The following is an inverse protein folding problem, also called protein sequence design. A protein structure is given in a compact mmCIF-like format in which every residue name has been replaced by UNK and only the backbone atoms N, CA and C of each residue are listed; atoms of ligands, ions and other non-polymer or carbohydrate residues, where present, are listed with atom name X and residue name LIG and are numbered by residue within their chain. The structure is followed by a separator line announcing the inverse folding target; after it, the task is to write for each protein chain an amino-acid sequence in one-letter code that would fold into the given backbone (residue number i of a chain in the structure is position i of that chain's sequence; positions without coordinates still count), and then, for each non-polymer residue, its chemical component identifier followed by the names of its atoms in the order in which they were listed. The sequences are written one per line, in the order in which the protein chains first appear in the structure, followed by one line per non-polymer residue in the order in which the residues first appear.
data_IF_278787479643
#
_entry.id   IF_278787479643
#
_cell.length_a   1.000
_cell.length_b   1.000
_cell.length_c   1.000
_cell.angle_alpha   90.00
_cell.angle_beta   90.00
_cell.angle_gamma   90.00
#
_symmetry.space_group_name_H-M   'P 1'
#
loop_
_entity.id
_entity.type
_entity.pdbx_description
1 polymer ?
#
# COMPACT_ATOMS: atom_id res chain seq x y z
N UNK A 1 -31.41 10.83 -1.55
CA UNK A 1 -32.30 10.46 -0.71
C UNK A 1 -31.16 9.13 -0.38
N UNK A 2 -30.51 8.68 1.22
CA UNK A 2 -29.59 7.67 1.90
C UNK A 2 -28.83 6.79 0.82
N UNK A 3 -28.07 6.79 0.91
CA UNK A 3 -26.78 5.33 0.37
C UNK A 3 -25.56 5.56 0.64
N UNK A 4 -24.89 6.69 0.94
CA UNK A 4 -23.31 6.49 1.05
C UNK A 4 -22.85 5.99 2.44
N UNK A 5 -23.01 6.63 3.51
CA UNK A 5 -22.75 5.83 4.97
C UNK A 5 -22.96 4.69 5.15
N UNK A 6 -24.01 4.08 4.59
CA UNK A 6 -24.60 2.92 4.73
C UNK A 6 -24.04 1.73 4.40
N UNK A 7 -23.05 2.08 3.41
CA UNK A 7 -22.62 1.02 2.34
C UNK A 7 -21.49 0.51 3.43
N UNK A 8 -20.22 1.30 3.74
CA UNK A 8 -19.28 0.84 4.07
C UNK A 8 -19.31 0.11 5.79
N UNK A 9 -20.33 -0.30 6.34
CA UNK A 9 -20.50 -0.94 7.44
C UNK A 9 -20.48 -2.35 7.28
N UNK A 10 -20.59 -2.65 5.45
CA UNK A 10 -20.44 -4.33 5.17
C UNK A 10 -19.24 -4.38 5.18
N UNK A 11 -17.90 -3.70 5.34
CA UNK A 11 -16.46 -3.74 5.30
C UNK A 11 -15.98 -4.18 6.56
N UNK A 12 -16.63 -3.78 7.73
CA UNK A 12 -16.26 -4.08 8.88
C UNK A 12 -15.64 -5.30 8.95
N UNK A 13 -15.84 -6.59 8.81
CA UNK A 13 -14.95 -7.80 9.31
C UNK A 13 -13.59 -7.36 8.38
N UNK A 14 -13.40 -6.70 7.48
CA UNK A 14 -12.07 -6.52 6.44
C UNK A 14 -11.70 -5.18 6.62
N UNK A 15 -11.62 -4.59 7.37
CA UNK A 15 -11.14 -3.03 7.63
C UNK A 15 -10.86 -2.75 8.63
N UNK A 16 -9.55 -1.75 8.81
CA UNK A 16 -8.72 -1.18 9.76
C UNK A 16 -8.88 0.12 9.81
N UNK A 17 -9.46 0.84 9.77
CA UNK A 17 -9.42 2.64 9.64
C UNK A 17 -8.32 3.22 10.64
N UNK A 18 -7.38 4.06 10.07
CA UNK A 18 -6.04 4.69 11.24
C UNK A 18 -6.30 6.31 10.88
N UNK A 19 -5.72 6.61 12.31
CA UNK A 19 -5.82 8.16 11.82
C UNK A 19 -5.03 8.85 12.44
N UNK A 20 -4.03 9.00 12.23
CA UNK A 20 -2.42 9.56 13.07
C UNK A 20 -1.63 8.25 13.68
N UNK A 21 -1.99 7.20 12.77
CA UNK A 21 -1.56 6.05 12.97
C UNK A 21 -1.71 5.33 14.28
N UNK A 22 -3.33 5.58 14.62
CA UNK A 22 -4.26 5.22 16.07
C UNK A 22 -5.40 4.51 15.40
N UNK A 23 -5.91 3.57 15.84
CA UNK A 23 -7.32 3.36 15.68
C UNK A 23 -8.43 4.33 15.11
N UNK A 24 -9.38 4.79 14.54
CA UNK A 24 -9.98 5.96 14.11
C UNK A 24 -11.14 5.38 14.44
N UNK A 25 -11.94 6.50 15.42
CA UNK A 25 -13.25 6.58 16.09
C UNK A 25 -13.93 7.52 15.11
N UNK A 26 -13.74 7.97 13.77
CA UNK A 26 -15.15 8.62 13.16
C UNK A 26 -14.06 8.97 12.12
N UNK A 27 -15.01 9.26 11.36
CA UNK A 27 -14.81 9.96 9.91
C UNK A 27 -15.80 9.18 9.07
N UNK A 28 -15.44 8.71 7.74
CA UNK A 28 -16.33 7.70 7.10
C UNK A 28 -16.31 6.18 7.39
N UNK A 29 -15.36 6.00 7.70
CA UNK A 29 -15.38 4.59 8.31
C UNK A 29 -14.41 4.69 9.96
N UNK A 30 -15.28 3.91 10.93
CA UNK A 30 -14.51 3.65 12.19
C UNK A 30 -14.49 2.24 12.36
N UNK A 31 -12.78 2.45 13.20
CA UNK A 31 -12.38 1.09 13.60
C UNK A 31 -12.22 1.30 15.08
N UNK A 32 -12.98 0.25 16.12
CA UNK A 32 -12.36 0.22 17.38
C UNK A 32 -11.73 -0.94 17.86
N UNK A 33 -10.97 -0.93 18.89
CA UNK A 33 -10.66 -2.05 19.43
C UNK A 33 -11.31 -3.95 19.47
N UNK A 34 -12.42 -3.43 19.65
CA UNK A 34 -12.90 -5.09 19.64
C UNK A 34 -14.08 -5.15 18.13
N UNK A 35 -13.58 -4.19 17.13
CA UNK A 35 -14.30 -4.36 15.75
C UNK A 35 -12.71 -4.96 15.26
N UNK A 36 -11.74 -4.70 15.88
CA UNK A 36 -10.29 -5.39 15.61
C UNK A 36 -10.36 -6.74 15.84
N UNK A 37 -10.58 -6.86 17.14
CA UNK A 37 -10.80 -8.14 17.64
C UNK A 37 -11.72 -9.45 17.07
N UNK A 38 -13.12 -8.70 16.21
CA UNK A 38 -14.00 -9.30 15.98
C UNK A 38 -13.54 -9.92 14.59
N UNK A 39 -12.35 -9.29 14.10
CA UNK A 39 -11.82 -10.01 12.58
C UNK A 39 -11.45 -11.34 13.09
N UNK A 40 -10.64 -11.42 14.17
CA UNK A 40 -9.25 -12.36 14.82
C UNK A 40 -10.60 -13.62 15.38
N UNK A 41 -11.64 -13.12 15.63
CA UNK A 41 -12.49 -14.10 16.64
C UNK A 41 -13.34 -14.60 16.30
N UNK A 42 -14.57 -13.76 15.64
CA UNK A 42 -15.51 -14.24 14.79
C UNK A 42 -15.17 -14.35 12.87
N UNK A 43 -14.62 -13.22 12.80
CA UNK A 43 -14.87 -13.37 11.09
C UNK A 43 -14.00 -14.45 10.22
N UNK A 44 -12.59 -14.07 10.65
CA UNK A 44 -11.66 -15.09 10.10
C UNK A 44 -12.03 -16.07 10.60
N UNK A 45 -12.18 -16.78 11.91
CA UNK A 45 -12.13 -18.34 12.05
C UNK A 45 -13.46 -18.73 10.99
N UNK A 46 -15.05 -17.82 10.93
CA UNK A 46 -15.84 -17.90 10.16
C UNK A 46 -15.66 -19.02 8.77
N UNK A 47 -14.35 -17.83 8.26
CA UNK A 47 -14.27 -18.16 6.81
C UNK A 47 -13.60 -19.39 6.54
N UNK A 48 -12.63 -19.46 7.75
CA UNK A 48 -11.81 -20.57 7.74
C UNK A 48 -12.33 -21.65 7.69
N UNK A 49 -13.38 -22.01 8.72
CA UNK A 49 -14.37 -22.72 8.51
C UNK A 49 -15.22 -23.28 7.32
N UNK A 50 -15.88 -22.47 6.62
CA UNK A 50 -15.85 -22.38 5.20
C UNK A 50 -15.06 -22.68 3.99
N UNK A 51 -14.14 -22.49 4.13
CA UNK A 51 -12.72 -23.51 3.54
C UNK A 51 -12.06 -24.33 4.25
N UNK A 52 -12.19 -25.44 4.32
CA UNK A 52 -11.94 -26.53 5.16
C UNK A 52 -11.02 -27.12 4.15
N UNK A 53 -9.87 -27.74 4.73
CA UNK A 53 -8.56 -28.56 4.11
C UNK A 53 -7.27 -27.99 2.78
N UNK A 54 -7.59 -26.66 3.36
CA UNK A 54 -6.25 -25.91 3.08
C UNK A 54 -5.93 -24.60 4.29
N UNK A 55 -4.71 -24.47 4.24
CA UNK A 55 -4.66 -23.22 4.91
C UNK A 55 -5.42 -21.89 4.69
N UNK A 56 -6.55 -20.96 4.65
CA UNK A 56 -6.93 -20.09 4.35
C UNK A 56 -5.24 -18.66 4.08
N UNK A 57 -5.25 -18.08 2.83
CA UNK A 57 -4.87 -16.80 2.17
C UNK A 57 -5.53 -15.74 2.99
N UNK A 58 -4.69 -15.28 4.36
CA UNK A 58 -5.20 -13.96 4.96
C UNK A 58 -4.24 -13.14 4.49
N UNK A 59 -4.82 -11.60 3.69
CA UNK A 59 -4.42 -10.62 2.74
C UNK A 59 -4.29 -9.55 4.01
N UNK A 60 -3.20 -8.73 4.16
CA UNK A 60 -2.86 -7.42 4.63
C UNK A 60 -2.77 -6.49 3.89
N UNK A 61 -3.68 -5.24 3.24
CA UNK A 61 -3.93 -4.70 2.17
C UNK A 61 -3.71 -3.04 2.56
N UNK A 62 -2.45 -1.98 2.72
CA UNK A 62 -2.32 -1.12 2.84
C UNK A 62 -2.50 -0.29 1.47
N UNK A 63 -3.57 0.73 1.19
CA UNK A 63 -3.84 1.81 -0.14
C UNK A 63 -2.79 2.56 0.08
N UNK A 64 -2.43 3.17 -0.89
CA UNK A 64 -1.97 4.57 -1.25
C UNK A 64 -2.34 5.64 -0.33
N UNK A 65 -1.48 6.77 0.33
CA UNK A 65 -2.31 7.55 1.06
C UNK A 65 -2.20 8.62 0.84
N UNK A 66 -2.35 8.72 -0.65
CA UNK A 66 -2.31 9.56 -1.53
C UNK A 66 -3.50 9.75 -2.32
N UNK A 67 -4.72 8.91 -1.75
CA UNK A 67 -5.69 8.95 -2.56
C UNK A 67 -6.82 9.41 -1.18
N UNK A 68 -7.80 10.17 -1.34
CA UNK A 68 -9.08 10.55 -0.33
C UNK A 68 -9.81 9.22 0.54
N UNK A 69 -10.10 9.16 1.60
CA UNK A 69 -10.54 7.97 2.87
C UNK A 69 -11.48 7.42 1.98
N UNK A 70 -12.39 7.90 0.80
CA UNK A 70 -13.84 7.81 0.30
C UNK A 70 -13.11 7.07 -0.87
N UNK A 71 -11.69 6.96 -1.28
CA UNK A 71 -11.21 6.40 -2.52
C UNK A 71 -10.65 5.31 -1.99
N UNK A 72 -9.97 5.12 -0.79
CA UNK A 72 -9.38 3.82 -0.36
C UNK A 72 -10.21 2.87 -0.10
N UNK A 73 -11.61 3.53 0.44
CA UNK A 73 -12.85 2.65 1.08
C UNK A 73 -14.05 2.03 -0.32
N UNK A 74 -13.71 2.99 -1.41
CA UNK A 74 -14.48 2.57 -2.28
C UNK A 74 -13.79 1.29 -2.76
N UNK A 75 -12.35 1.62 -3.23
CA UNK A 75 -11.38 0.09 -3.68
C UNK A 75 -11.77 -0.57 -2.69
N UNK A 76 -11.92 -0.36 -1.50
CA UNK A 76 -11.83 -1.72 -0.64
C UNK A 76 -13.52 -2.74 -1.02
N UNK A 77 -14.48 -1.45 -0.80
CA UNK A 77 -15.64 -2.17 -1.71
C UNK A 77 -15.67 -2.99 -2.45
N UNK A 78 -14.94 -2.69 -3.58
CA UNK A 78 -14.79 -3.30 -4.73
C UNK A 78 -13.75 -4.49 -5.00
N UNK A 79 -12.58 -4.41 -4.38
CA UNK A 79 -11.87 -5.24 -3.74
C UNK A 79 -12.47 -6.47 -2.84
N UNK A 80 -13.24 -6.42 -2.15
CA UNK A 80 -13.17 -7.39 -0.90
C UNK A 80 -13.90 -8.60 -1.36
N UNK A 81 -15.52 -8.47 -2.07
CA UNK A 81 -15.63 -9.28 -2.72
C UNK A 81 -14.85 -10.31 -3.75
N UNK A 82 -13.80 -9.91 -4.99
CA UNK A 82 -13.46 -10.31 -5.22
C UNK A 82 -12.59 -11.24 -4.81
N UNK A 83 -11.53 -10.76 -3.45
CA UNK A 83 -10.78 -11.83 -3.05
C UNK A 83 -11.56 -12.78 -1.98
N UNK A 84 -12.56 -12.53 -1.75
CA UNK A 84 -13.81 -13.67 -0.87
C UNK A 84 -13.84 -14.59 -1.84
N UNK A 85 -14.54 -14.36 -3.22
CA UNK A 85 -15.00 -15.42 -4.18
C UNK A 85 -13.65 -16.28 -4.69
N UNK A 86 -11.99 -15.89 -4.73
CA UNK A 86 -10.74 -16.39 -4.58
C UNK A 86 -10.45 -17.43 -3.02
N UNK A 87 -11.38 -17.33 -2.61
CA UNK A 87 -10.76 -17.93 -1.20
C UNK A 87 -10.32 -17.16 -0.92
N UNK A 88 -9.25 -15.48 -0.74
CA UNK A 88 -8.54 -14.89 0.21
C UNK A 88 -9.69 -14.20 0.85
N UNK A 89 -8.91 -14.18 2.17
CA UNK A 89 -9.36 -12.98 3.39
C UNK A 89 -8.85 -12.29 3.34
N UNK A 90 -9.38 -10.81 3.26
CA UNK A 90 -8.54 -9.65 2.90
C UNK A 90 -8.59 -8.53 4.44
N UNK A 91 -7.75 -8.17 4.95
CA UNK A 91 -7.67 -7.21 5.69
C UNK A 91 -6.81 -5.68 5.18
N UNK A 92 -7.84 -4.82 5.48
CA UNK A 92 -7.20 -3.97 4.46
C UNK A 92 -6.95 -2.42 5.62
N UNK A 93 -5.94 -1.92 6.04
CA UNK A 93 -5.34 -0.91 6.24
C UNK A 93 -6.11 0.31 5.38
N UNK A 94 -6.89 1.14 6.11
CA UNK A 94 -6.87 2.43 5.84
C UNK A 94 -6.46 3.39 6.72
N UNK A 95 -5.62 3.85 6.29
CA UNK A 95 -4.65 4.94 6.30
C UNK A 95 -4.13 6.29 6.16
N UNK A 96 -3.81 7.56 7.10
CA UNK A 96 -4.05 8.52 6.16
C UNK A 96 -3.97 8.94 4.78
N UNK A 97 -4.75 9.81 4.68
CA UNK A 97 -5.70 10.08 3.40
C UNK A 97 -5.24 11.29 2.86
N UNK A 98 -5.17 11.39 1.33
CA UNK A 98 -5.29 13.49 0.83
C UNK A 98 -4.17 14.15 0.39
N UNK A 99 -2.88 13.02 0.50
CA UNK A 99 -2.13 14.03 0.19
C UNK A 99 -2.25 15.03 -1.54
N UNK A 100 -2.90 13.81 -2.30
CA UNK A 100 -3.66 14.48 -3.51
C UNK A 100 -4.01 15.52 -3.39
N UNK A 101 -5.09 15.84 -2.88
CA UNK A 101 -6.21 16.46 -2.28
C UNK A 101 -5.60 17.84 -1.64
N UNK A 102 -4.91 17.64 -0.61
CA UNK A 102 -4.12 18.86 -0.07
C UNK A 102 -3.21 19.14 -0.88
N UNK A 103 -2.46 18.69 -2.16
CA UNK A 103 -1.58 19.08 -2.94
C UNK A 103 -2.40 19.80 -4.08
N UNK A 104 -3.32 19.01 -4.62
CA UNK A 104 -4.40 19.80 -5.57
C UNK A 104 -4.58 21.01 -5.08
N UNK A 105 -5.22 21.18 -3.64
CA UNK A 105 -5.60 22.63 -3.38
C UNK A 105 -4.83 23.68 -3.04
N UNK A 106 -3.94 23.24 -3.11
CA UNK A 106 -2.39 24.30 -2.82
C UNK A 106 -2.42 24.82 -4.07
N UNK A 107 -2.09 23.72 -5.09
CA UNK A 107 -2.11 24.02 -6.99
C UNK A 107 -3.23 24.59 -7.26
N UNK A 108 -4.31 24.93 -7.02
CA UNK A 108 -5.66 25.57 -7.72
C UNK A 108 -4.96 27.07 -7.46
N UNK A 109 -4.48 27.18 -5.77
CA UNK A 109 -4.65 28.72 -5.43
C UNK A 109 -3.46 29.40 -5.99
N UNK A 110 -2.17 28.30 -6.61
CA UNK A 110 -1.32 29.01 -7.56
C UNK A 110 -1.40 28.72 -8.75
N UNK A 111 -2.45 28.35 -9.20
CA UNK A 111 -2.64 28.24 -11.00
C UNK A 111 -3.08 28.95 -11.52
N UNK A 112 -4.06 29.52 -10.24
CA UNK A 112 -4.97 31.06 -10.52
C UNK A 112 -4.16 32.33 -10.88
N UNK A 113 -2.77 32.27 -10.59
CA UNK A 113 -1.37 33.49 -9.98
C UNK A 113 -0.83 33.39 -11.64
N UNK A 114 -0.76 31.97 -12.76
CA UNK A 114 0.30 31.76 -13.47
C UNK A 114 -0.65 30.74 -14.73
N UNK A 115 -0.42 31.99 -15.76
CA UNK A 115 -0.54 31.89 -17.16
C UNK A 115 -0.23 32.67 -18.25
N UNK A 116 -0.20 32.96 -19.20
CA UNK A 116 0.42 31.90 -20.09
C UNK A 116 1.83 31.39 -20.27
N UNK A 117 1.89 30.34 -21.30
CA UNK A 117 2.94 30.28 -23.10
C UNK A 117 4.22 29.28 -21.86
N UNK A 118 4.57 27.97 -21.77
CA UNK A 118 5.56 27.32 -21.27
C UNK A 118 5.59 25.71 -22.18
N UNK A 119 6.19 25.22 -23.00
CA UNK A 119 6.26 23.91 -23.21
C UNK A 119 6.02 23.10 -21.84
N UNK A 120 5.62 21.73 -22.45
CA UNK A 120 4.61 20.72 -21.60
C UNK A 120 5.98 20.05 -20.67
N UNK A 121 7.07 19.70 -21.25
CA UNK A 121 8.29 19.35 -19.92
C UNK A 121 9.03 20.69 -19.35
N UNK A 122 9.32 21.39 -19.65
CA UNK A 122 9.34 23.12 -18.98
C UNK A 122 8.18 23.06 -17.88
N UNK A 123 6.89 22.76 -17.79
CA UNK A 123 6.05 23.03 -17.45
C UNK A 123 5.83 22.51 -16.44
N UNK A 124 6.08 20.92 -16.59
CA UNK A 124 6.34 20.22 -15.32
C UNK A 124 7.88 20.19 -14.55
N UNK A 125 8.68 20.65 -15.00
CA UNK A 125 10.18 21.28 -14.04
C UNK A 125 9.50 22.75 -13.32
N UNK A 126 9.04 23.37 -14.11
CA UNK A 126 8.78 24.41 -13.31
C UNK A 126 7.85 24.36 -12.09
N UNK A 127 6.92 23.50 -12.33
CA UNK A 127 5.65 23.23 -11.28
C UNK A 127 6.53 22.22 -10.09
N UNK A 128 7.50 21.28 -10.85
CA UNK A 128 8.35 20.52 -9.49
C UNK A 128 9.07 21.58 -9.05
N UNK A 129 9.64 22.39 -9.24
CA UNK A 129 10.50 23.77 -8.47
C UNK A 129 9.69 24.74 -7.74
N UNK A 130 8.24 24.89 -8.58
CA UNK A 130 7.54 25.74 -7.94
C UNK A 130 6.59 24.88 -6.23
N UNK A 131 6.20 23.48 -6.46
CA UNK A 131 5.89 22.65 -5.33
C UNK A 131 7.03 22.71 -4.43
N UNK A 132 8.12 22.22 -4.78
CA UNK A 132 9.77 22.33 -3.69
C UNK A 132 10.14 23.26 -3.01
N UNK A 133 9.72 24.96 -3.63
CA UNK A 133 10.00 25.95 -3.25
C UNK A 133 8.98 26.63 -2.56
N UNK A 134 7.53 26.65 -2.71
CA UNK A 134 6.62 27.44 -2.03
C UNK A 134 5.48 26.48 -1.59
N UNK A 135 5.40 25.00 -1.65
CA UNK A 135 4.11 24.18 -0.91
C UNK A 135 4.80 23.01 -0.42
N UNK A 136 4.19 23.23 1.24
CA UNK A 136 4.45 22.17 2.09
C UNK A 136 3.95 20.78 1.85
N UNK A 137 4.21 20.64 0.76
CA UNK A 137 4.08 19.11 -0.26
C UNK A 137 5.39 18.02 0.83
N UNK A 138 6.37 18.25 0.92
CA UNK A 138 7.82 17.96 1.77
C UNK A 138 6.73 17.54 3.42
N UNK A 139 6.11 18.48 3.61
CA UNK A 139 5.69 18.34 5.04
C UNK A 139 4.55 17.32 5.15
N UNK A 140 3.91 17.57 4.09
CA UNK A 140 2.22 16.30 3.92
C UNK A 140 3.08 15.05 3.53
N UNK A 141 4.20 14.98 3.26
CA UNK A 141 5.18 13.47 2.89
C UNK A 141 5.46 13.09 3.88
N UNK A 142 6.03 14.26 4.95
CA UNK A 142 6.82 13.39 6.28
C UNK A 142 5.77 13.63 6.79
N UNK A 143 4.32 14.16 7.47
CA UNK A 143 3.36 13.88 8.50
C UNK A 143 2.57 12.55 7.82
N UNK A 144 2.91 12.17 6.37
CA UNK A 144 2.25 10.75 6.18
C UNK A 144 3.21 9.35 6.63
N UNK A 145 4.32 9.58 6.09
CA UNK A 145 5.73 8.81 6.51
C UNK A 145 5.65 8.68 8.34
N UNK A 146 5.90 10.00 9.07
CA UNK A 146 5.48 10.01 10.42
C UNK A 146 4.33 9.22 11.10
N UNK A 147 2.90 9.22 10.39
CA UNK A 147 1.52 8.69 10.59
C UNK A 147 2.04 7.07 10.58
N UNK A 148 2.01 6.38 9.23
CA UNK A 148 3.24 5.13 9.17
C UNK A 148 4.14 4.70 10.30
N UNK A 149 4.75 5.68 11.04
CA UNK A 149 6.03 5.21 11.95
C UNK A 149 4.96 4.97 13.10
N UNK A 150 4.16 5.69 13.37
CA UNK A 150 3.43 6.00 14.88
C UNK A 150 2.33 4.60 14.92
N UNK A 151 1.90 4.41 13.64
CA UNK A 151 0.80 3.32 13.57
C UNK A 151 1.42 1.98 14.03
N UNK A 152 2.71 2.10 14.22
CA UNK A 152 3.27 0.97 15.82
C UNK A 152 3.75 1.32 16.64
N UNK A 153 3.51 2.16 16.87
CA UNK A 153 4.14 2.66 18.81
C UNK A 153 3.95 2.01 19.32
N UNK A 154 4.87 1.25 20.44
CA UNK A 154 4.23 0.58 21.65
C UNK A 154 3.29 1.28 22.59
N UNK A 155 2.73 0.73 23.06
CA UNK A 155 1.62 1.32 24.56
C UNK A 155 2.28 2.13 25.35
N UNK A 156 3.75 1.78 26.29
CA UNK A 156 4.58 2.72 26.87
C UNK A 156 5.07 3.54 26.52
N UNK A 157 5.16 3.73 25.02
CA UNK A 157 6.09 4.93 24.55
C UNK A 157 5.51 5.93 24.56
N UNK A 158 6.48 7.47 24.90
CA UNK A 158 6.04 8.52 24.76
C UNK A 158 4.91 8.98 23.46
N UNK A 159 3.72 8.68 23.66
CA UNK A 159 2.77 9.14 23.02
C UNK A 159 2.82 10.74 22.72
N UNK A 160 3.15 11.35 21.54
CA UNK A 160 3.75 12.89 21.39
C UNK A 160 2.09 13.58 21.14
N UNK A 161 1.03 12.83 21.17
CA UNK A 161 -0.19 13.48 20.76
C UNK A 161 -1.19 13.00 21.73
N UNK A 162 -1.40 14.62 22.43
CA UNK A 162 -2.72 13.96 23.66
C UNK A 162 -3.64 14.90 22.63
N UNK A 163 -4.34 13.34 22.46
CA UNK A 163 -6.15 13.33 22.57
C UNK A 163 -6.20 14.14 21.01
N UNK A 164 -6.08 13.56 19.94
CA UNK A 164 -7.10 14.12 18.38
C UNK A 164 -8.07 13.04 17.74
N UNK A 165 -8.42 12.46 18.70
CA UNK A 165 -9.48 11.37 18.35
C UNK A 165 -9.47 10.03 17.93
N UNK A 166 -8.19 9.66 18.48
CA UNK A 166 -8.07 8.30 18.47
C UNK A 166 -8.59 7.73 19.93
N UNK A 167 -9.22 6.46 20.02
CA UNK A 167 -10.25 5.91 20.41
C UNK A 167 -9.52 4.25 21.03
N UNK A 168 -9.01 3.59 21.89
CA UNK A 168 -9.07 2.15 22.52
C UNK A 168 -7.64 1.86 22.89
N UNK A 169 -6.42 2.53 22.33
CA UNK A 169 -5.70 1.93 22.74
C UNK A 169 -4.66 2.85 22.81
N UNK A 170 -3.42 2.75 23.80
CA UNK A 170 -2.71 4.04 23.94
C UNK A 170 -1.22 3.61 22.99
N UNK A 171 -1.32 2.37 22.41
CA UNK A 171 -0.41 1.59 21.50
C UNK A 171 -0.89 2.23 19.96
N UNK A 172 -0.13 1.96 18.51
CA UNK A 172 -0.65 2.14 17.67
C UNK A 172 -1.26 0.73 16.81
N UNK A 173 -2.08 1.18 15.70
CA UNK A 173 -3.22 0.43 15.87
C UNK A 173 -2.50 -0.62 14.78
N UNK A 174 -1.83 -0.16 14.16
CA UNK A 174 -1.09 -1.56 13.66
C UNK A 174 -0.62 -2.47 14.01
N UNK A 175 0.33 -2.14 15.11
CA UNK A 175 0.64 -2.90 16.30
C UNK A 175 -0.10 -3.72 17.05
N UNK A 176 -1.33 -3.07 17.59
CA UNK A 176 -2.48 -4.27 18.00
C UNK A 176 -2.67 -4.89 16.96
N UNK A 177 -3.12 -4.90 15.89
CA UNK A 177 -3.51 -5.98 14.64
C UNK A 177 -2.41 -6.89 14.50
N UNK A 178 -1.17 -6.60 14.80
CA UNK A 178 -0.16 -7.12 14.34
C UNK A 178 -0.22 -8.45 15.98
N UNK A 179 -0.21 -7.40 16.46
CA UNK A 179 -0.34 -8.71 18.08
C UNK A 179 -1.71 -9.76 18.47
N UNK A 180 -2.80 -9.07 17.57
CA UNK A 180 -4.11 -9.93 17.62
C UNK A 180 -3.70 -11.11 16.79
N UNK A 181 -3.06 -10.44 15.51
CA UNK A 181 -2.58 -11.85 14.68
C UNK A 181 -1.65 -13.22 15.32
N UNK A 182 -0.67 -12.37 15.94
CA UNK A 182 -0.04 -13.47 16.62
C UNK A 182 -0.45 -14.01 17.70
N UNK A 183 -1.64 -13.64 18.10
CA UNK A 183 -1.93 -14.30 19.22
C UNK A 183 -3.36 -15.20 18.71
N UNK A 184 -3.52 -14.89 17.44
CA UNK A 184 -4.80 -16.19 16.53
C UNK A 184 -3.50 -17.03 15.97
N UNK A 185 -2.58 -16.82 15.64
CA UNK A 185 -1.47 -18.00 15.07
C UNK A 185 -1.17 -18.68 16.18
N UNK A 186 -0.97 -18.65 17.52
CA UNK A 186 -0.37 -19.05 18.31
C UNK A 186 -1.78 -20.50 18.86
N UNK A 187 -3.06 -19.79 18.30
CA UNK A 187 -3.89 -20.65 18.90
C UNK A 187 -4.58 -21.18 17.55
N UNK A 188 -4.08 -20.63 16.49
CA UNK A 188 -4.55 -21.20 15.23
C UNK A 188 -3.52 -22.07 14.49
N UNK A 189 -2.52 -22.97 14.95
CA UNK A 189 -1.38 -22.95 13.88
C UNK A 189 -1.87 -23.80 12.03
N UNK A 190 -1.05 -23.37 11.27
CA UNK A 190 -1.46 -24.00 10.03
C UNK A 190 -2.45 -23.21 9.59
N UNK A 191 -3.41 -22.24 10.42
CA UNK A 191 -4.98 -22.23 10.15
C UNK A 191 -4.82 -21.37 8.18
N UNK A 192 -3.86 -20.26 8.57
CA UNK A 192 -3.83 -19.34 7.34
C UNK A 192 -2.46 -19.19 6.99
N UNK A 193 -2.34 -19.14 5.62
CA UNK A 193 -1.09 -18.24 5.03
C UNK A 193 -0.93 -16.76 4.84
N UNK A 194 -0.03 -16.03 5.31
CA UNK A 194 0.34 -14.68 5.32
C UNK A 194 0.64 -14.14 4.18
N UNK A 195 0.04 -12.99 3.65
CA UNK A 195 0.31 -12.33 2.56
C UNK A 195 0.12 -10.55 2.53
N UNK A 196 1.16 -10.12 2.55
CA UNK A 196 0.93 -8.68 2.49
C UNK A 196 1.05 -7.89 1.03
N UNK A 197 -0.01 -6.67 0.46
CA UNK A 197 0.17 -5.83 -0.44
C UNK A 197 0.67 -4.49 -0.24
N UNK A 198 1.47 -3.57 -0.38
CA UNK A 198 1.67 -2.49 -0.44
C UNK A 198 1.41 -1.53 -1.74
N UNK A 199 0.14 -0.29 -1.60
CA UNK A 199 0.18 0.00 -3.22
C UNK A 199 1.05 1.55 -2.68
N UNK A 200 1.79 2.13 -3.75
CA UNK A 200 2.48 3.61 -3.09
C UNK A 200 2.70 3.86 -2.15
N UNK A 201 2.23 4.61 -1.20
CA UNK A 201 2.90 5.42 -0.02
C UNK A 201 2.09 3.94 1.19
N UNK A 202 1.40 2.68 0.29
CA UNK A 202 1.37 1.71 1.37
C UNK A 202 2.53 0.72 1.33
N UNK A 203 3.41 0.87 0.56
CA UNK A 203 5.00 0.12 1.07
C UNK A 203 5.67 0.65 1.87
N UNK A 204 5.79 1.89 2.48
CA UNK A 204 6.13 2.65 3.45
C UNK A 204 5.48 2.54 4.94
N UNK A 205 3.50 2.14 5.08
CA UNK A 205 3.27 1.67 6.16
C UNK A 205 3.80 0.37 6.59
N UNK A 206 3.52 -0.88 5.10
CA UNK A 206 3.92 -2.21 5.50
C UNK A 206 5.38 -2.32 5.65
N UNK A 207 6.58 -1.57 5.54
CA UNK A 207 7.78 -1.84 6.36
C UNK A 207 7.79 -1.51 7.80
N UNK A 208 6.87 -0.46 8.24
CA UNK A 208 6.43 -0.45 9.56
C UNK A 208 5.85 -1.43 10.14
N UNK A 209 4.26 -1.98 9.56
CA UNK A 209 3.40 -2.98 10.04
C UNK A 209 4.15 -4.56 10.04
N UNK A 210 5.03 -5.19 8.74
CA UNK A 210 5.58 -6.00 8.98
C UNK A 210 6.92 -6.28 9.68
N UNK A 211 7.84 -5.60 10.44
CA UNK A 211 8.39 -5.35 11.30
C UNK A 211 7.21 -5.72 12.78
N UNK A 212 6.46 -4.83 13.12
CA UNK A 212 5.50 -4.63 14.05
C UNK A 212 5.14 -6.05 14.42
N UNK A 213 4.27 -6.91 13.32
CA UNK A 213 3.95 -8.36 13.21
C UNK A 213 5.56 -9.46 13.81
N UNK A 214 6.63 -9.32 13.42
CA UNK A 214 7.57 -10.12 13.50
C UNK A 214 8.30 -9.76 15.28
N UNK A 215 7.95 -8.58 15.73
CA UNK A 215 8.19 -8.11 16.87
C UNK A 215 7.36 -9.06 18.03
N UNK A 216 5.80 -8.57 17.53
CA UNK A 216 5.11 -9.43 17.97
C UNK A 216 5.09 -11.14 18.45
N UNK A 217 5.82 -11.87 17.37
CA UNK A 217 5.91 -13.01 17.45
C UNK A 217 5.09 -13.95 16.10
N UNK A 218 4.84 -12.56 15.13
CA UNK A 218 4.55 -13.64 14.02
C UNK A 218 5.74 -13.97 12.79
N UNK A 219 5.47 -15.23 12.21
CA UNK A 219 6.75 -16.20 12.44
C UNK A 219 7.20 -15.45 10.85
N UNK A 220 6.09 -15.47 9.85
CA UNK A 220 6.31 -15.74 8.03
C UNK A 220 5.26 -14.88 7.68
N UNK A 221 5.61 -13.93 6.29
CA UNK A 221 4.60 -13.87 5.43
C UNK A 221 5.52 -14.66 4.60
N UNK A 222 4.31 -15.55 3.47
CA UNK A 222 4.80 -15.92 2.14
C UNK A 222 4.88 -15.42 0.86
N UNK A 223 4.07 -13.92 1.13
CA UNK A 223 4.56 -12.76 0.02
C UNK A 223 4.18 -12.10 0.34
N UNK A 224 5.10 -11.05 0.18
CA UNK A 224 4.53 -9.48 -0.14
C UNK A 224 5.12 -9.03 -1.28
N UNK A 225 4.01 -8.41 -1.36
CA UNK A 225 4.15 -7.89 -3.18
C UNK A 225 3.72 -6.48 -2.86
N UNK A 226 4.74 -5.52 -3.62
CA UNK A 226 4.45 -4.02 -3.79
C UNK A 226 3.34 -3.59 -5.10
N UNK A 227 3.15 -2.67 -5.18
CA UNK A 227 2.16 -1.99 -6.55
C UNK A 227 2.44 -0.83 -6.57
N UNK A 228 3.27 -0.78 -7.19
CA UNK A 228 4.23 1.28 -7.47
C UNK A 228 4.82 1.81 -6.14
N UNK A 229 5.95 0.80 -5.66
CA UNK A 229 5.71 1.47 -4.46
C UNK A 229 6.67 2.79 -4.17
N UNK A 230 5.95 3.53 -3.15
CA UNK A 230 6.95 5.17 -3.26
C UNK A 230 7.64 4.92 -1.43
N UNK A 231 8.10 3.77 -1.75
CA UNK A 231 9.19 3.87 -0.42
C UNK A 231 10.60 4.12 -0.95
N UNK A 232 11.76 4.51 -0.08
CA UNK A 232 12.91 5.03 -0.60
C UNK A 232 13.75 3.31 -1.03
N UNK A 233 14.70 3.53 -1.45
CA UNK A 233 15.39 2.31 -1.73
C UNK A 233 16.22 1.74 -0.57
N UNK A 234 16.81 3.03 0.02
CA UNK A 234 17.33 3.20 1.39
C UNK A 234 16.88 2.49 2.60
N UNK A 235 15.29 2.74 2.71
CA UNK A 235 14.21 2.25 3.50
C UNK A 235 14.18 0.57 3.30
N UNK A 236 13.57 0.47 2.12
CA UNK A 236 13.80 -1.31 1.43
C UNK A 236 14.93 -1.77 1.74
N UNK A 237 16.43 -1.15 1.81
CA UNK A 237 17.06 -2.54 2.21
C UNK A 237 17.22 -2.33 3.45
N UNK A 238 17.21 -1.40 4.32
CA UNK A 238 17.17 -1.60 5.93
C UNK A 238 15.99 -2.03 6.45
N UNK A 239 15.01 -1.93 5.63
CA UNK A 239 13.73 -2.52 6.67
C UNK A 239 13.09 -3.99 5.69
N UNK A 240 12.97 -4.08 4.55
CA UNK A 240 12.64 -5.17 4.21
C UNK A 240 13.69 -6.17 3.27
N UNK A 241 14.57 -6.04 3.07
CA UNK A 241 16.02 -6.75 2.52
C UNK A 241 16.25 -7.62 3.61
N UNK A 242 16.79 -7.45 4.87
CA UNK A 242 17.00 -8.26 5.76
C UNK A 242 16.25 -9.63 6.00
N UNK A 243 14.65 -9.27 5.63
CA UNK A 243 13.61 -10.43 6.00
C UNK A 243 13.38 -11.07 4.75
N UNK A 244 14.15 -11.17 3.89
CA UNK A 244 13.39 -12.00 2.67
C UNK A 244 14.27 -13.27 2.80
N UNK A 245 13.94 -14.49 2.71
CA UNK A 245 14.32 -15.76 3.11
C UNK A 245 15.37 -16.57 2.14
N UNK A 246 16.91 -14.97 1.99
CA UNK A 246 17.51 -15.47 0.74
C UNK A 246 18.94 -15.63 1.62
N UNK A 247 19.53 -17.16 1.59
CA UNK A 247 20.95 -16.79 1.66
C UNK A 247 21.31 -17.07 3.44
N UNK A 248 21.53 -18.14 3.33
CA UNK A 248 22.30 -19.14 4.52
C UNK A 248 21.25 -19.42 5.98
N UNK A 249 19.64 -19.16 5.78
CA UNK A 249 18.49 -19.69 7.03
C UNK A 249 18.70 -18.47 8.01
N UNK A 250 19.21 -17.05 7.99
CA UNK A 250 19.32 -16.26 8.75
C UNK A 250 17.94 -14.89 8.24
N UNK A 251 17.50 -15.41 7.16
CA UNK A 251 16.51 -14.18 6.52
C UNK A 251 14.79 -14.75 7.13
N UNK A 252 14.49 -14.12 8.19
CA UNK A 252 13.42 -15.04 8.57
C UNK A 252 11.93 -14.14 8.54
N UNK A 253 11.32 -14.00 6.99
CA UNK A 253 10.22 -13.61 7.37
C UNK A 253 9.28 -13.14 6.16
N UNK A 254 9.82 -12.87 5.51
CA UNK A 254 9.27 -13.18 4.04
C UNK A 254 9.97 -14.18 3.20
N UNK A 255 8.72 -14.76 2.56
CA UNK A 255 8.54 -16.08 1.64
C UNK A 255 9.34 -15.56 -0.09
N UNK A 256 8.33 -14.93 -0.17
CA UNK A 256 8.68 -14.17 -1.55
C UNK A 256 8.10 -12.64 -1.78
N UNK A 257 9.43 -11.76 -2.24
CA UNK A 257 8.97 -10.71 -2.79
C UNK A 257 8.50 -10.93 -4.12
N UNK A 258 7.48 -9.74 -4.46
CA UNK A 258 7.25 -9.24 -5.87
C UNK A 258 6.98 -7.63 -6.29
N UNK A 259 7.60 -7.00 -6.95
CA UNK A 259 6.98 -5.87 -7.12
C UNK A 259 6.41 -5.22 -8.59
N UNK A 260 4.96 -5.05 -8.69
CA UNK A 260 4.29 -4.47 -10.00
C UNK A 260 4.44 -3.27 -10.01
N UNK A 261 5.44 -2.79 -11.24
CA UNK A 261 4.96 -1.42 -11.24
C UNK A 261 5.32 -0.69 -12.38
N UNK A 262 5.38 0.98 -12.57
CA UNK A 262 5.02 1.12 -13.99
C UNK A 262 6.93 1.09 -14.89
N UNK A 263 6.75 0.50 -15.94
CA UNK A 263 7.74 0.73 -16.70
C UNK A 263 8.26 1.93 -17.22
N UNK A 264 9.45 2.38 -17.29
CA UNK A 264 10.45 3.81 -17.63
C UNK A 264 9.15 4.67 -18.47
N UNK A 265 8.84 4.18 -19.68
CA UNK A 265 8.33 5.22 -20.76
C UNK A 265 6.76 5.23 -19.73
N UNK A 266 5.81 4.38 -19.08
CA UNK A 266 4.69 4.55 -18.82
C UNK A 266 4.72 5.51 -17.35
N UNK A 267 5.67 5.45 -16.81
CA UNK A 267 5.90 6.31 -15.52
C UNK A 267 6.34 8.02 -16.13
N UNK A 268 6.55 8.30 -17.26
CA UNK A 268 6.67 8.97 -18.02
C UNK A 268 5.60 9.79 -18.67
N UNK A 269 5.04 8.91 -19.21
CA UNK A 269 3.70 8.63 -19.59
C UNK A 269 2.48 9.22 -18.89
N UNK A 270 2.45 8.82 -17.50
CA UNK A 270 1.09 9.35 -16.75
C UNK A 270 0.95 10.84 -16.57
N UNK A 271 -0.35 10.83 -15.79
CA UNK A 271 -1.02 12.14 -15.70
C UNK A 271 -1.22 11.98 -14.18
N UNK A 272 -1.21 12.74 -12.72
CA UNK A 272 -1.58 13.22 -12.00
C UNK A 272 -2.71 13.92 -12.34
N UNK A 273 -4.25 13.39 -12.28
CA UNK A 273 -5.27 14.20 -12.28
C UNK A 273 -6.35 14.21 -10.50
N UNK A 274 -6.54 15.33 -10.76
CA UNK A 274 -7.39 15.89 -9.57
C UNK A 274 -8.58 16.13 -10.46
N UNK A 275 -10.24 16.03 -9.95
CA UNK A 275 -11.62 16.36 -10.56
C UNK A 275 -11.11 16.51 -12.21
N UNK A 276 -10.59 16.07 -12.96
CA UNK A 276 -10.41 16.09 -14.44
C UNK A 276 -9.48 17.29 -14.75
N UNK A 277 -8.57 17.94 -13.67
CA UNK A 277 -7.89 18.85 -13.84
C UNK A 277 -6.26 17.74 -13.98
N UNK A 278 -5.44 17.34 -15.11
CA UNK A 278 -4.20 17.35 -14.62
C UNK A 278 -3.18 18.39 -14.07
N UNK A 279 -2.68 17.73 -13.22
CA UNK A 279 -1.23 18.89 -12.51
C UNK A 279 -0.44 18.94 -12.52
N UNK A 280 -0.13 17.46 -12.79
CA UNK A 280 1.53 16.62 -13.10
C UNK A 280 1.64 15.69 -14.90
N UNK A 281 2.39 15.87 -15.01
CA UNK A 281 2.00 15.06 -16.66
C UNK A 281 3.25 13.99 -16.59
N UNK A 282 3.42 13.36 -15.57
CA UNK A 282 4.22 12.14 -15.26
C UNK A 282 3.34 11.66 -14.12
N UNK A 283 4.42 10.39 -13.67
CA UNK A 283 3.88 9.67 -12.55
C UNK A 283 3.84 10.78 -11.17
N UNK A 284 3.36 9.96 -10.43
CA UNK A 284 3.25 10.84 -9.12
C UNK A 284 4.58 10.30 -8.37
N UNK A 285 5.37 9.21 -8.49
CA UNK A 285 6.13 8.64 -8.04
C UNK A 285 7.44 9.69 -8.77
N UNK A 286 7.36 10.17 -10.17
CA UNK A 286 8.17 10.73 -9.99
C UNK A 286 7.95 12.34 -9.73
N UNK A 287 6.93 12.98 -9.39
CA UNK A 287 6.98 13.76 -8.24
C UNK A 287 7.20 13.34 -6.97
N UNK A 288 7.08 12.63 -6.21
CA UNK A 288 7.86 12.20 -4.85
C UNK A 288 9.66 12.18 -4.75
N UNK A 289 9.91 11.58 -5.93
CA UNK A 289 11.47 11.50 -6.01
C UNK A 289 12.50 12.98 -6.45
N UNK A 290 11.67 13.49 -7.09
CA UNK A 290 11.99 15.09 -7.53
C UNK A 290 11.75 15.82 -6.53
N UNK A 291 10.91 15.77 -5.38
CA UNK A 291 10.32 17.10 -4.79
C UNK A 291 9.72 16.64 -3.43
N UNK A 292 9.20 15.59 -3.20
CA UNK A 292 8.27 15.43 -1.93
C UNK A 292 9.03 14.47 -0.63
N UNK A 293 10.04 14.09 -1.51
CA UNK A 293 11.58 13.52 -0.14
C UNK A 293 11.85 14.80 0.18
N UNK A 294 12.93 14.71 1.38
CA UNK A 294 13.79 15.66 2.19
C UNK A 294 14.85 15.85 0.76
N UNK A 295 16.00 14.75 0.64
CA UNK A 295 16.49 14.84 -0.68
C UNK A 295 16.24 15.11 -2.15
N UNK A 296 16.63 15.94 -2.58
CA UNK A 296 16.36 16.36 -4.26
C UNK A 296 16.68 14.78 -4.82
N UNK A 297 15.94 14.00 -6.06
CA UNK A 297 16.35 12.69 -6.83
C UNK A 297 16.28 11.58 -5.81
N UNK A 298 15.66 11.58 -4.76
CA UNK A 298 15.69 10.83 -3.86
C UNK A 298 15.31 9.44 -4.39
N UNK A 299 16.39 8.47 -4.76
CA UNK A 299 16.00 7.38 -5.33
C UNK A 299 14.81 6.54 -4.41
N UNK A 300 13.48 5.89 -5.30
CA UNK A 300 12.33 4.97 -5.17
C UNK A 300 12.35 3.76 -5.65
N UNK A 301 11.88 3.01 -4.98
CA UNK A 301 11.79 1.41 -5.71
C UNK A 301 10.74 1.36 -6.50
N UNK A 302 9.49 2.20 -6.63
CA UNK A 302 8.60 2.01 -7.71
C UNK A 302 9.40 2.65 -8.97
N UNK A 303 10.56 3.41 -9.59
CA UNK A 303 10.69 3.81 -10.57
C UNK A 303 11.98 2.68 -11.28
N UNK A 304 11.76 2.25 -12.32
CA UNK A 304 12.46 1.06 -12.61
C UNK A 304 14.37 1.84 -12.71
N UNK A 305 14.29 2.97 -12.90
CA UNK A 305 15.60 3.87 -13.68
C UNK A 305 16.53 3.65 -12.04
N UNK A 306 15.57 3.82 -11.09
CA UNK A 306 16.22 3.91 -9.33
C UNK A 306 16.74 2.85 -9.25
N UNK A 307 15.99 1.20 -9.58
CA UNK A 307 15.75 -0.25 -9.53
C UNK A 307 17.09 -0.59 -10.38
N UNK A 308 17.11 -0.07 -11.52
CA UNK A 308 18.31 -0.45 -12.38
C UNK A 308 19.84 0.58 -12.08
N UNK A 309 19.75 1.32 -11.20
CA UNK A 309 21.02 2.39 -11.25
C UNK A 309 21.27 1.80 -10.01
N UNK A 310 20.55 0.98 -9.01
CA UNK A 310 21.21 0.10 -8.03
C UNK A 310 21.77 -0.87 -8.15
N UNK A 311 23.38 -1.41 -7.48
CA UNK A 311 23.90 -2.72 -7.71
C UNK A 311 23.57 -3.33 -7.47
N UNK A 312 22.97 -3.36 -5.88
CA UNK A 312 22.05 -4.79 -5.03
C UNK A 312 20.70 -4.74 -5.66
N UNK A 313 19.59 -3.66 -5.74
CA UNK A 313 18.38 -4.30 -6.21
C UNK A 313 18.84 -4.77 -7.95
N UNK A 314 19.58 -4.11 -8.75
CA UNK A 314 19.75 -4.53 -10.20
C UNK A 314 20.28 -6.43 -9.95
N UNK A 315 20.76 -6.75 -9.25
CA UNK A 315 21.18 -8.18 -8.96
C UNK A 315 19.92 -8.50 -8.07
N UNK A 316 19.41 -8.42 -7.37
CA UNK A 316 18.42 -8.84 -6.64
C UNK A 316 17.37 -8.98 -7.19
N UNK A 317 16.77 -8.47 -8.36
CA UNK A 317 15.89 -8.39 -9.11
C UNK A 317 16.04 -8.98 -10.81
N UNK A 318 17.01 -9.24 -10.58
CA UNK A 318 17.85 -9.85 -12.10
C UNK A 318 17.49 -11.20 -12.06
N UNK A 319 17.07 -11.78 -11.41
CA UNK A 319 16.41 -13.47 -11.74
C UNK A 319 17.00 -14.09 -11.19
N UNK A 320 18.10 -13.95 -10.05
CA UNK A 320 19.01 -14.83 -9.41
C UNK A 320 17.97 -15.20 -8.55
N UNK A 321 16.85 -15.53 -7.90
CA UNK A 321 16.23 -15.88 -6.50
C UNK A 321 14.96 -15.84 -7.60
N UNK A 322 14.25 -16.97 -7.83
CA UNK A 322 12.79 -17.05 -8.38
C UNK A 322 11.71 -16.27 -7.59
N UNK A 323 12.48 -16.37 -6.25
CA UNK A 323 11.27 -15.54 -4.94
C UNK A 323 10.99 -14.31 -4.89
N UNK A 324 12.30 -13.53 -5.82
CA UNK A 324 12.36 -11.97 -5.53
C UNK A 324 11.83 -11.70 -7.47
N UNK A 325 10.98 -11.06 -7.59
CA UNK A 325 11.09 -10.31 -8.65
C UNK A 325 10.22 -9.12 -9.32
N UNK A 326 10.86 -8.06 -10.26
CA UNK A 326 10.02 -6.70 -10.40
C UNK A 326 9.87 -7.28 -11.96
N UNK A 327 8.18 -6.27 -11.83
CA UNK A 327 7.69 -6.73 -13.20
C UNK A 327 7.04 -5.33 -13.55
N UNK A 328 7.72 -4.85 -14.42
CA UNK A 328 7.44 -3.83 -15.12
C UNK A 328 6.62 -3.67 -16.35
N UNK A 329 5.28 -2.67 -15.92
CA UNK A 329 4.46 -2.42 -17.19
C UNK A 329 4.76 -1.72 -18.44
N UNK A 330 4.53 -2.14 -19.90
CA UNK A 330 3.61 -3.08 -20.17
C UNK A 330 4.53 -4.57 -19.66
N UNK A 331 4.06 -6.07 -19.08
CA UNK A 331 4.82 -7.37 -19.05
C UNK A 331 3.15 -7.85 -19.55
N UNK A 332 3.19 -8.44 -20.65
CA UNK A 332 1.91 -9.20 -21.49
C UNK A 332 2.03 -10.28 -21.24
N UNK A 333 3.27 -10.70 -21.29
CA UNK A 333 3.98 -12.19 -22.00
C UNK A 333 4.22 -12.89 -20.46
N UNK A 334 4.63 -14.12 -20.30
CA UNK A 334 4.88 -15.19 -19.29
C UNK A 334 4.17 -15.56 -18.47
N UNK A 335 4.87 -16.63 -17.70
CA UNK A 335 3.73 -16.22 -16.49
C UNK A 335 2.44 -15.95 -15.94
N UNK A 336 1.29 -16.52 -16.04
CA UNK A 336 -0.24 -15.59 -15.52
C UNK A 336 0.50 -14.97 -14.32
N UNK A 337 1.13 -15.00 -13.52
CA UNK A 337 0.97 -14.46 -12.48
C UNK A 337 2.34 -13.32 -12.29
N UNK A 338 2.59 -13.17 -13.32
CA UNK A 338 3.65 -12.26 -13.62
C UNK A 338 3.85 -11.06 -14.98
N UNK A 339 2.45 -10.34 -14.86
CA UNK A 339 1.68 -10.10 -16.10
C UNK A 339 1.40 -8.72 -15.05
N UNK A 340 1.41 -7.76 -15.87
CA UNK A 340 1.17 -6.12 -15.78
C UNK A 340 0.73 -5.47 -16.90
N UNK A 341 -0.50 -4.90 -17.32
CA UNK A 341 -1.12 -3.88 -18.23
C UNK A 341 -0.85 -2.46 -17.22
N UNK A 342 -0.87 -1.84 -16.12
CA UNK A 342 -0.95 -1.03 -15.36
C UNK A 342 -0.40 0.23 -16.58
N UNK A 343 -1.13 1.35 -16.64
CA UNK A 343 -0.88 2.60 -17.16
C UNK A 343 -0.66 3.39 -16.65
N UNK A 344 -1.42 3.43 -15.09
CA UNK A 344 -1.50 4.97 -14.19
C UNK A 344 -0.70 4.58 -12.84
N UNK A 345 0.21 5.36 -11.98
CA UNK A 345 0.09 5.04 -10.73
C UNK A 345 -1.16 4.82 -9.86
N UNK A 346 -2.13 5.36 -9.99
CA UNK A 346 -3.08 5.70 -9.34
C UNK A 346 -3.92 4.48 -9.73
N UNK A 347 -3.82 4.33 -10.78
CA UNK A 347 -4.68 2.74 -11.45
C UNK A 347 -3.93 1.66 -11.38
N UNK A 348 -3.25 1.22 -11.49
CA UNK A 348 -2.22 -0.04 -11.15
C UNK A 348 -2.83 -1.21 -9.76
N UNK A 349 -3.84 -0.57 -8.50
CA UNK A 349 -4.50 -2.00 -8.22
C UNK A 349 -5.76 -2.01 -8.68
N UNK A 350 -6.14 -1.67 -9.49
CA UNK A 350 -7.50 -1.27 -10.25
C UNK A 350 -7.27 -1.95 -11.86
N UNK A 351 -5.87 -1.83 -12.21
CA UNK A 351 -5.61 -2.87 -13.62
C UNK A 351 -5.50 -4.49 -13.82
N UNK A 352 -7.27 -5.10 -14.51
CA UNK A 352 -7.39 -6.02 -14.27
C UNK A 352 -5.75 -6.90 -14.40
N UNK A 353 -5.08 -6.84 -15.42
CA UNK A 353 -3.81 -7.92 -15.71
C UNK A 353 -2.65 -7.81 -14.25
N UNK A 354 -2.87 -7.01 -14.01
CA UNK A 354 -2.01 -7.08 -12.54
C UNK A 354 -2.63 -7.55 -11.32
N UNK A 355 -3.53 -7.15 -11.03
CA UNK A 355 -4.24 -7.36 -10.28
C UNK A 355 -4.35 -9.29 -9.87
N UNK A 356 -4.92 -9.43 -11.57
CA UNK A 356 -4.97 -11.05 -11.46
C UNK A 356 -3.78 -11.63 -10.72
N UNK A 357 -2.92 -10.81 -11.84
CA UNK A 357 -1.35 -11.79 -11.22
C UNK A 357 -1.27 -11.63 -9.74
N UNK A 358 -1.58 -10.78 -9.40
CA UNK A 358 -1.65 -10.30 -7.59
C UNK A 358 -2.43 -11.60 -6.93
N UNK A 359 -3.36 -11.83 -7.43
CA UNK A 359 -4.08 -13.19 -7.11
C UNK A 359 -3.60 -14.06 -7.06
N UNK A 360 -3.40 -14.66 -8.56
CA UNK A 360 -2.44 -15.92 -8.62
C UNK A 360 -1.03 -16.08 -7.94
N UNK A 361 -0.68 -14.86 -7.76
CA UNK A 361 0.74 -15.26 -6.27
C UNK A 361 0.14 -15.40 -5.17
N UNK A 362 -0.75 -15.18 -4.67
CA UNK A 362 -1.43 -15.19 -3.48
C UNK A 362 -2.10 -16.27 -2.93
N UNK A 363 -2.74 -17.17 -4.53
CA UNK A 363 -3.72 -18.18 -3.90
C UNK A 363 -3.14 -18.85 -4.57
N UNK A 364 -1.67 -19.40 -5.45
CA UNK A 364 -1.27 -20.14 -5.63
C UNK A 364 -1.90 -20.95 -7.38
N UNK A 365 -3.39 -20.67 -7.42
CA UNK A 365 -3.76 -21.01 -8.36
C UNK A 365 -4.15 -20.64 -9.95
N UNK A 366 -4.06 -21.18 -10.78
CA UNK A 366 -4.03 -20.53 -12.12
C UNK A 366 -5.70 -19.59 -12.42
N UNK A 367 -6.79 -20.90 -12.14
CA UNK A 367 -7.89 -20.18 -12.68
C UNK A 367 -8.10 -19.33 -10.98
N UNK A 368 -8.41 -18.40 -11.41
CA UNK A 368 -9.35 -17.13 -10.19
C UNK A 368 -10.36 -16.60 -11.10
N UNK A 369 -11.16 -16.13 -10.28
CA UNK A 369 -12.32 -15.16 -10.58
C UNK A 369 -11.53 -14.15 -11.47
N UNK A 370 -12.13 -13.87 -12.53
CA UNK A 370 -12.09 -12.40 -13.20
C UNK A 370 -11.74 -11.11 -12.06
N UNK A 371 -10.94 -10.09 -12.41
CA UNK A 371 -10.26 -9.33 -11.87
C UNK A 371 -12.04 -8.17 -12.59
N UNK A 372 -13.35 -7.93 -11.71
CA UNK A 372 -14.21 -6.57 -11.82
C UNK A 372 -13.00 -5.49 -12.23
N UNK A 373 -13.00 -4.88 -13.81
CA UNK A 373 -11.92 -4.14 -13.63
C UNK A 373 -12.78 -2.67 -13.05
N UNK A 374 -12.48 -1.52 -13.09
CA UNK A 374 -13.14 -0.44 -12.96
C UNK A 374 -14.26 -0.26 -13.11
N UNK A 375 -15.64 0.13 -12.69
CA UNK A 375 -16.74 0.16 -13.28
C UNK A 375 -16.74 1.45 -14.05
N UNK A 376 -17.21 1.42 -15.14
CA UNK A 376 -17.23 2.46 -16.19
C UNK A 376 -17.74 3.97 -15.68
#
# INVERSE_FOLDING_TARGET
MTTADGDFMSLSPHLVNLRNGRLAAGGLASTTAEEVDRIFEVHLPRFIAEHPGSPVPLMFWAHGGLVPERTGLAAAAHHVPWWLANGVYPVYFVWETGLLEALGTRIRSGIDRLRPAVPVEEAADKFVEWIARHAGGQAIWADLKASAARSVDHADGPSPIANDGGIGVDEGGARYVARKLAEFLRQNPGAVTLHAVGHSAGAIFHSYFLRAAFEEGVPAFESFIFLDPAILIEEFKRDIVPRIGIGNGNGNGIGALSTFALGKQRALDDECKLLNITFYNKSLLCLVHHALEDEEDAPLLGLQENVEADPILREMFGGADPRVQAIWSPQLHGPLDSRSDAREHAGIDSEPVTMESVARRITGQENIESFPGILP
#
